data_IF_177320216101
#
_entry.id   IF_177320216101
#
_cell.length_a   1.000
_cell.length_b   1.000
_cell.length_c   1.000
_cell.angle_alpha   90.00
_cell.angle_beta   90.00
_cell.angle_gamma   90.00
#
_symmetry.space_group_name_H-M   'P 1'
#
loop_
_entity.id
_entity.type
_entity.pdbx_description
1 polymer ?
#
# COMPACT_ATOMS: atom_id res chain seq x y z
N UNK A 1 20.45 -28.23 -23.04
CA UNK A 1 20.57 -26.89 -22.73
C UNK A 1 20.02 -26.28 -21.21
N UNK A 2 20.46 -26.03 -20.45
CA UNK A 2 19.74 -25.86 -18.77
C UNK A 2 19.04 -24.01 -19.39
N UNK A 3 17.89 -24.30 -18.82
CA UNK A 3 17.52 -22.66 -18.64
C UNK A 3 18.64 -22.30 -17.35
N UNK A 4 18.38 -20.64 -17.92
CA UNK A 4 19.33 -19.60 -17.09
C UNK A 4 18.37 -19.43 -15.96
N UNK A 5 18.45 -20.52 -14.28
CA UNK A 5 18.12 -20.37 -12.92
C UNK A 5 17.80 -18.16 -13.43
N UNK A 6 16.66 -18.34 -13.04
CA UNK A 6 16.46 -16.59 -12.44
C UNK A 6 17.01 -16.24 -11.42
N UNK A 7 18.23 -16.34 -11.11
CA UNK A 7 18.66 -15.24 -9.82
C UNK A 7 17.87 -14.19 -9.97
N UNK A 8 16.82 -14.40 -8.92
CA UNK A 8 16.03 -12.75 -8.56
C UNK A 8 17.19 -12.01 -7.45
N UNK A 9 17.54 -10.80 -7.63
CA UNK A 9 18.40 -10.05 -7.76
C UNK A 9 18.51 -9.58 -6.15
N UNK A 10 19.35 -10.29 -5.47
CA UNK A 10 19.68 -10.62 -3.96
C UNK A 10 20.07 -9.40 -3.24
N UNK A 11 19.96 -7.67 -4.53
CA UNK A 11 20.11 -6.68 -3.71
C UNK A 11 19.54 -5.93 -4.04
N UNK A 12 18.06 -6.42 -4.37
CA UNK A 12 16.67 -5.49 -4.60
C UNK A 12 16.11 -4.77 -3.15
N UNK A 13 15.62 -3.21 -3.39
CA UNK A 13 15.52 -2.99 -2.17
C UNK A 13 14.26 -3.40 -1.12
N UNK A 14 14.89 -3.58 0.22
CA UNK A 14 13.88 -4.72 1.07
C UNK A 14 12.89 -3.67 1.87
N UNK A 15 12.00 -3.92 2.51
CA UNK A 15 11.37 -3.32 3.73
C UNK A 15 10.00 -2.37 3.71
N UNK A 16 9.91 -1.71 4.76
CA UNK A 16 8.12 -1.31 4.13
C UNK A 16 8.10 -0.46 3.44
N UNK A 17 8.83 0.47 3.03
CA UNK A 17 8.53 1.52 1.98
C UNK A 17 8.84 0.80 0.78
N UNK A 18 10.03 -0.06 0.46
CA UNK A 18 10.13 -0.55 -0.75
C UNK A 18 8.66 -1.20 -1.16
N UNK A 19 8.34 -2.26 -0.22
CA UNK A 19 7.06 -2.86 -0.12
C UNK A 19 5.58 -2.44 -0.81
N UNK A 20 5.32 -0.87 -0.12
CA UNK A 20 4.22 -0.03 -0.28
C UNK A 20 4.41 0.15 -1.39
N UNK A 21 5.72 0.66 -2.18
CA UNK A 21 5.85 1.71 -3.50
C UNK A 21 5.51 0.23 -4.54
N UNK A 22 5.77 -1.25 -4.33
CA UNK A 22 5.45 -2.15 -5.32
C UNK A 22 4.36 -2.37 -5.54
N UNK A 23 3.47 -2.50 -3.76
CA UNK A 23 2.11 -2.64 -3.68
C UNK A 23 1.07 -1.49 -4.87
N UNK A 24 1.45 -0.14 -4.51
CA UNK A 24 1.25 0.78 -5.35
C UNK A 24 0.91 0.76 -6.77
N UNK A 25 2.18 0.33 -7.59
CA UNK A 25 2.62 0.36 -8.88
C UNK A 25 2.13 -1.15 -9.08
N UNK A 26 1.89 -2.52 -8.67
CA UNK A 26 1.94 -3.62 -9.27
C UNK A 26 0.09 -3.41 -8.90
N UNK A 27 -0.38 -3.01 -7.83
CA UNK A 27 -1.98 -2.93 -7.62
C UNK A 27 -2.21 -3.89 -6.51
N UNK A 28 -1.67 -4.20 -5.71
CA UNK A 28 -1.74 -5.19 -5.00
C UNK A 28 -1.66 -4.62 -3.48
N UNK A 29 -2.56 -5.66 -2.79
CA UNK A 29 -3.02 -5.44 -1.25
C UNK A 29 -1.71 -5.66 -0.32
N UNK A 30 -1.59 -4.90 0.50
CA UNK A 30 -0.88 -5.19 1.50
C UNK A 30 -1.21 -6.16 2.89
N UNK A 31 -0.94 -6.99 3.68
CA UNK A 31 -1.48 -7.28 4.75
C UNK A 31 -0.01 -6.76 5.77
N UNK A 32 -0.71 -5.98 6.73
CA UNK A 32 -0.29 -5.23 8.06
C UNK A 32 -0.64 -5.58 9.34
N UNK A 33 0.11 -5.34 10.75
CA UNK A 33 -0.75 -5.43 11.90
C UNK A 33 -1.09 -4.11 11.96
N UNK A 34 -2.08 -3.47 12.83
CA UNK A 34 -2.70 -2.27 12.74
C UNK A 34 -3.29 -2.46 13.74
N UNK A 35 -3.18 -1.14 14.75
CA UNK A 35 -4.26 -0.84 16.44
C UNK A 35 -4.12 -2.53 16.61
N UNK A 36 -3.51 -3.95 16.65
CA UNK A 36 -3.34 -4.90 16.84
C UNK A 36 -4.23 -6.11 16.42
N UNK A 37 -4.59 -5.37 15.28
CA UNK A 37 -5.51 -6.68 14.41
C UNK A 37 -5.02 -6.14 12.69
N UNK A 38 -4.89 -7.68 12.55
CA UNK A 38 -4.75 -7.65 10.90
C UNK A 38 -5.45 -7.29 9.93
N UNK A 39 -4.80 -6.46 9.14
CA UNK A 39 -5.43 -5.88 8.51
C UNK A 39 -4.49 -6.18 6.78
N UNK A 40 -6.05 -5.97 5.79
CA UNK A 40 -5.65 -5.98 4.66
C UNK A 40 -5.86 -4.59 3.81
N UNK A 41 -4.62 -3.97 3.30
CA UNK A 41 -4.92 -2.29 2.85
C UNK A 41 -5.17 -2.36 1.13
N UNK A 42 -5.94 -2.09 0.44
CA UNK A 42 -5.45 -1.76 -1.06
C UNK A 42 -5.23 -0.36 -0.87
N UNK A 43 -3.45 -0.07 -1.34
CA UNK A 43 -3.22 1.05 -0.77
C UNK A 43 -2.96 2.16 -1.95
N UNK A 44 -3.59 3.11 -2.01
CA UNK A 44 -4.17 4.14 -3.19
C UNK A 44 -2.49 4.68 -3.30
N UNK A 45 -2.07 5.91 -2.26
CA UNK A 45 -1.23 6.85 -2.61
C UNK A 45 -0.11 6.53 -1.44
N UNK A 46 0.68 6.88 -1.11
CA UNK A 46 2.31 7.18 -0.58
C UNK A 46 2.84 8.87 -0.20
N UNK A 47 2.73 9.14 0.36
CA UNK A 47 2.88 10.90 0.73
C UNK A 47 3.65 11.03 2.38
N UNK A 48 3.89 12.17 2.02
CA UNK A 48 5.07 12.66 3.56
C UNK A 48 3.95 13.80 3.63
N UNK A 49 3.45 13.90 5.45
CA UNK A 49 2.96 15.16 6.10
C UNK A 49 3.51 14.66 7.31
N UNK A 50 3.76 16.16 7.87
CA UNK A 50 4.84 16.57 8.89
C UNK A 50 6.09 15.63 9.31
N UNK A 51 6.73 15.14 8.12
CA UNK A 51 8.03 14.25 8.36
C UNK A 51 7.50 12.90 8.46
N UNK A 52 6.54 12.42 8.72
CA UNK A 52 5.86 11.31 8.51
C UNK A 52 5.60 10.94 7.25
N UNK A 53 5.70 9.79 7.44
CA UNK A 53 5.04 8.97 6.17
C UNK A 53 3.83 8.49 6.42
N UNK A 54 2.44 8.72 5.29
CA UNK A 54 1.33 8.56 5.48
C UNK A 54 1.12 7.40 4.07
N UNK A 55 -0.07 6.49 4.13
CA UNK A 55 -0.59 5.85 2.95
C UNK A 55 -1.72 5.72 3.59
N UNK A 56 -2.73 6.79 2.45
CA UNK A 56 -3.77 6.58 2.12
C UNK A 56 -4.48 5.08 1.30
N UNK A 57 -4.87 4.43 1.71
CA UNK A 57 -5.53 3.16 1.38
C UNK A 57 -7.08 2.80 1.89
N UNK A 58 -7.59 1.57 1.49
CA UNK A 58 -8.82 0.89 1.63
C UNK A 58 -8.46 -0.21 2.35
N UNK A 59 -9.37 -0.40 3.43
CA UNK A 59 -9.33 -1.72 4.64
C UNK A 59 -10.00 -2.50 3.78
N UNK A 60 -9.55 -3.75 3.01
CA UNK A 60 -10.46 -4.50 2.17
C UNK A 60 -10.44 -5.67 2.80
N UNK A 61 -9.99 -5.98 4.47
CA UNK A 61 -10.59 -7.39 5.13
C UNK A 61 -9.85 -6.72 6.76
N UNK A 62 -10.64 -6.92 7.58
CA UNK A 62 -9.58 -6.65 9.23
C UNK A 62 -9.91 -8.07 10.21
N UNK A 63 -9.10 -8.46 10.33
CA UNK A 63 -9.50 -10.03 10.94
C UNK A 63 -9.64 -10.53 10.32
N UNK A 64 -9.66 -10.70 8.71
CA UNK A 64 -10.40 -11.78 7.72
C UNK A 64 -11.40 -11.25 8.21
N UNK A 65 -12.29 -10.58 8.49
CA UNK A 65 -13.79 -10.07 7.92
C UNK A 65 -13.84 -8.57 6.94
N UNK A 66 -14.88 -8.95 5.80
CA UNK A 66 -14.91 -7.46 5.23
C UNK A 66 -15.16 -6.01 6.23
N UNK A 67 -14.55 -5.23 5.47
CA UNK A 67 -15.46 -4.00 6.44
C UNK A 67 -17.04 -3.58 6.37
N UNK A 68 -17.09 -3.01 6.87
CA UNK A 68 -18.51 -2.62 7.33
C UNK A 68 -18.84 -1.32 5.78
N UNK A 69 -17.92 -1.33 6.27
CA UNK A 69 -17.68 0.29 4.42
C UNK A 69 -16.09 0.49 3.76
N UNK A 70 -16.65 0.46 2.50
CA UNK A 70 -15.56 0.64 1.75
C UNK A 70 -15.10 2.13 1.63
N UNK A 71 -13.76 2.98 2.08
CA UNK A 71 -13.61 3.72 2.42
C UNK A 71 -12.34 4.03 2.08
N UNK A 72 -11.22 5.37 1.73
CA UNK A 72 -10.07 5.94 1.96
C UNK A 72 -10.10 6.19 3.39
N UNK A 73 -8.76 5.24 4.02
CA UNK A 73 -8.66 5.52 5.29
C UNK A 73 -7.09 6.16 5.39
N UNK A 74 -6.75 7.08 6.17
CA UNK A 74 -5.24 7.66 6.42
C UNK A 74 -4.20 6.52 7.15
N UNK A 75 -3.46 6.00 7.14
CA UNK A 75 -2.35 5.02 7.69
C UNK A 75 -0.72 5.11 8.17
N UNK A 76 -0.67 5.44 9.47
CA UNK A 76 0.40 6.64 9.51
C UNK A 76 1.54 4.76 9.14
N UNK A 77 2.59 4.77 8.45
CA UNK A 77 3.84 4.29 8.08
C UNK A 77 4.49 3.31 9.60
N UNK A 78 5.29 4.64 10.32
CA UNK A 78 5.00 3.87 11.89
C UNK A 78 4.10 3.06 12.66
N UNK A 79 2.68 3.25 12.57
CA UNK A 79 1.93 2.49 13.02
C UNK A 79 1.24 1.09 12.18
N UNK A 80 2.13 0.75 10.99
CA UNK A 80 2.08 -0.37 10.46
C UNK A 80 3.18 -1.85 11.05
N UNK A 81 2.76 -2.58 11.44
CA UNK A 81 3.65 -3.54 11.41
C UNK A 81 3.68 -4.66 10.67
N UNK A 82 4.92 -5.40 10.50
CA UNK A 82 4.78 -6.63 9.68
C UNK A 82 3.82 -6.77 7.96
N UNK A 83 4.07 -5.72 7.81
CA UNK A 83 4.03 -4.86 6.36
C UNK A 83 4.20 -6.32 5.41
N UNK A 84 3.75 -6.78 4.47
CA UNK A 84 3.80 -7.76 3.29
C UNK A 84 3.08 -7.03 2.45
N UNK A 85 3.30 -7.80 0.96
CA UNK A 85 2.34 -7.93 0.27
C UNK A 85 1.51 -9.20 0.01
N UNK A 86 -0.20 -9.03 -0.63
CA UNK A 86 -0.52 -10.11 -0.58
C UNK A 86 -1.13 -10.16 -1.79
N UNK A 87 -1.43 -11.79 -2.07
CA UNK A 87 -1.35 -11.93 -3.79
C UNK A 87 -3.12 -11.28 -3.70
N UNK A 88 -3.29 -10.45 -3.74
CA UNK A 88 -4.55 -9.96 -4.36
C UNK A 88 -4.62 -8.43 -4.79
N UNK A 89 -5.27 -8.18 -5.95
CA UNK A 89 -4.99 -7.04 -6.76
C UNK A 89 -6.06 -6.28 -6.21
N UNK A 90 -6.49 -5.26 -6.36
CA UNK A 90 -7.82 -3.84 -5.99
C UNK A 90 -7.90 -3.17 -7.43
N UNK A 91 -8.88 -2.57 -7.24
CA UNK A 91 -9.27 -1.42 -8.04
C UNK A 91 -9.59 0.04 -7.36
N UNK A 92 -8.74 0.96 -8.06
CA UNK A 92 -9.20 2.16 -7.34
C UNK A 92 -10.56 2.76 -7.00
N UNK A 93 -10.70 3.13 -5.71
CA UNK A 93 -12.14 3.48 -5.65
C UNK A 93 -12.54 4.84 -6.10
N UNK A 94 -13.87 4.59 -6.94
CA UNK A 94 -14.36 6.10 -7.43
C UNK A 94 -14.04 7.46 -6.31
N UNK A 95 -14.21 7.29 -5.26
CA UNK A 95 -13.82 8.58 -4.08
C UNK A 95 -12.18 9.09 -4.08
N UNK A 96 -11.71 8.00 -4.86
CA UNK A 96 -9.72 8.77 -4.56
C UNK A 96 -9.49 9.52 -5.16
N UNK A 97 -9.16 10.98 -4.77
CA UNK A 97 -8.68 12.60 -5.55
C UNK A 97 -7.87 12.44 -5.48
N UNK A 98 -6.45 12.24 -6.38
CA UNK A 98 -5.24 12.52 -6.38
C UNK A 98 -4.84 13.96 -6.60
N UNK A 99 -5.28 14.67 -6.99
CA UNK A 99 -5.59 16.36 -6.63
C UNK A 99 -6.22 16.86 -5.76
N UNK A 100 -6.38 16.29 -4.66
CA UNK A 100 -6.69 16.98 -3.36
C UNK A 100 -5.70 17.33 -2.75
N UNK A 101 -5.98 18.86 -2.21
CA UNK A 101 -4.94 19.55 -2.19
C UNK A 101 -3.59 19.26 -0.63
N UNK A 102 -4.30 18.35 0.00
CA UNK A 102 -3.53 17.47 1.07
C UNK A 102 -2.19 16.26 0.52
N UNK A 103 -2.35 16.21 -0.91
CA UNK A 103 -1.26 15.55 -1.74
C UNK A 103 -0.32 16.15 -2.61
N UNK A 104 -0.52 17.34 -2.71
CA UNK A 104 0.39 18.60 -3.20
C UNK A 104 1.47 18.66 -2.84
N UNK A 105 2.56 18.36 -3.94
CA UNK A 105 4.30 18.79 -3.29
C UNK A 105 4.59 18.20 -2.11
N UNK A 106 3.54 16.92 -1.46
CA UNK A 106 4.24 16.10 -1.00
C UNK A 106 4.28 14.05 -0.81
N UNK A 107 3.41 13.87 -2.19
CA UNK A 107 3.05 12.34 -2.66
C UNK A 107 4.13 12.20 -3.43
N UNK A 108 4.87 10.83 -2.71
CA UNK A 108 6.07 10.03 -3.40
C UNK A 108 5.81 8.99 -4.52
N UNK A 109 4.40 8.74 -4.26
CA UNK A 109 3.92 7.26 -4.85
C UNK A 109 2.46 7.79 -5.23
N UNK A 110 1.57 6.76 -6.24
CA UNK A 110 0.01 6.88 -6.31
C UNK A 110 -0.04 5.91 -7.69
N UNK A 111 -1.61 5.31 -7.40
CA UNK A 111 -1.45 4.29 -8.49
C UNK A 111 -1.94 5.33 -9.43
N UNK A 112 -1.63 4.84 -10.68
CA UNK A 112 -1.58 5.70 -12.19
C UNK A 112 -3.29 5.53 -12.08
N UNK A 113 -3.30 6.72 -13.07
CA UNK A 113 -4.74 7.54 -13.36
C UNK A 113 -4.96 6.71 -15.00
N UNK A 114 -5.85 5.47 -15.13
CA UNK A 114 -6.13 5.09 -15.91
C UNK A 114 -6.83 5.71 -16.89
#
# INVERSE_FOLDING_TARGET
>A
MKQPESQGDDNAPTGPVPTILEAIVRRLCLSAVYNRSIVTLAPHILYTKHDELHVDAVAVERDGKPPRELKLGTYRLSGLGAIKLADRSFSPIEQFDPIEPKYAGVTLMMIDRV
#
